data_IF_179066241264
#
_entry.id   IF_179066241264
#
_cell.length_a   1.000
_cell.length_b   1.000
_cell.length_c   1.000
_cell.angle_alpha   90.00
_cell.angle_beta   90.00
_cell.angle_gamma   90.00
#
_symmetry.space_group_name_H-M   'P 1'
#
loop_
_entity.id
_entity.type
_entity.pdbx_description
1 polymer ?
#
# COMPACT_ATOMS: atom_id res chain seq x y z
N UNK A 1 3.53 2.49 14.46
CA UNK A 1 2.59 2.18 13.42
C UNK A 1 3.34 1.28 12.59
N UNK A 2 2.88 0.13 12.24
CA UNK A 2 3.45 -1.27 11.74
C UNK A 2 2.67 -0.99 10.08
N UNK A 3 3.79 -1.19 9.22
CA UNK A 3 3.02 -1.03 7.80
C UNK A 3 4.29 -2.61 7.29
N UNK A 4 3.42 -3.04 6.51
CA UNK A 4 3.76 -4.10 5.60
C UNK A 4 3.78 -3.79 4.32
N UNK A 5 5.08 -4.04 3.43
CA UNK A 5 5.28 -4.01 2.30
C UNK A 5 5.63 -5.07 1.37
N UNK A 6 4.48 -4.99 0.00
CA UNK A 6 4.52 -5.98 -0.75
C UNK A 6 5.20 -5.04 -2.23
N UNK A 7 6.05 -5.79 -2.68
CA UNK A 7 6.67 -5.37 -3.93
C UNK A 7 5.96 -6.20 -4.77
N UNK A 8 5.54 -5.70 -6.13
CA UNK A 8 4.69 -6.48 -6.86
C UNK A 8 5.34 -6.72 -8.35
N UNK A 9 6.58 -7.18 -8.44
CA UNK A 9 7.42 -7.33 -8.93
C UNK A 9 8.36 -8.85 -8.57
N UNK A 10 8.67 -10.08 -9.51
CA UNK A 10 9.14 -10.94 -9.09
C UNK A 10 11.08 -11.17 -9.40
N UNK A 11 11.50 -9.83 -10.13
CA UNK A 11 13.00 -9.13 -10.54
C UNK A 11 13.45 -8.60 -9.74
N UNK A 12 14.65 -9.70 -8.97
CA UNK A 12 15.51 -8.84 -8.13
C UNK A 12 16.12 -7.73 -8.61
N UNK A 13 16.26 -7.07 -9.84
CA UNK A 13 16.97 -6.05 -9.96
C UNK A 13 15.33 -4.75 -9.88
N UNK A 14 14.45 -5.50 -10.10
CA UNK A 14 13.07 -4.65 -10.40
C UNK A 14 13.09 -2.93 -9.79
N UNK A 15 12.77 -1.81 -10.90
CA UNK A 15 13.00 -1.01 -10.02
C UNK A 15 11.35 -0.88 -9.30
N UNK A 16 10.69 -1.64 -9.08
CA UNK A 16 9.73 -1.45 -8.01
C UNK A 16 9.93 -2.28 -7.24
N UNK A 17 10.63 -3.27 -6.46
CA UNK A 17 11.23 -3.59 -5.41
C UNK A 17 12.15 -2.66 -5.00
N UNK A 18 12.85 -1.74 -5.69
CA UNK A 18 13.56 -0.93 -5.00
C UNK A 18 13.00 0.38 -4.29
N UNK A 19 11.72 0.57 -5.06
CA UNK A 19 10.48 1.68 -5.09
C UNK A 19 9.72 1.41 -3.63
N UNK A 20 9.70 0.48 -3.48
CA UNK A 20 8.99 -0.01 -2.34
C UNK A 20 9.75 -0.18 -0.73
N UNK A 21 11.22 -0.31 -1.47
CA UNK A 21 12.13 -0.02 0.01
C UNK A 21 12.39 1.79 0.15
N UNK A 22 12.44 2.49 -0.87
CA UNK A 22 12.15 3.90 -0.77
C UNK A 22 11.39 4.35 -0.52
N UNK A 23 9.95 3.79 -0.69
CA UNK A 23 8.48 4.50 -0.08
C UNK A 23 8.54 4.10 1.35
N UNK A 24 9.20 2.77 1.34
CA UNK A 24 9.38 2.60 3.06
C UNK A 24 9.57 3.72 3.98
N UNK A 25 11.07 3.71 3.35
CA UNK A 25 11.95 4.85 3.97
C UNK A 25 10.90 6.65 4.21
N UNK A 26 9.93 6.96 3.34
CA UNK A 26 9.22 8.22 3.95
C UNK A 26 8.10 7.92 4.55
N UNK A 27 8.18 6.82 5.28
CA UNK A 27 6.99 6.43 6.48
C UNK A 27 7.17 7.61 7.27
N UNK A 28 6.80 7.90 8.27
CA UNK A 28 6.56 9.13 9.19
C UNK A 28 7.21 8.29 10.37
N UNK A 29 7.71 9.27 11.48
CA UNK A 29 8.55 8.69 12.12
C UNK A 29 8.31 8.19 13.43
N UNK A 30 8.26 6.98 13.75
CA UNK A 30 8.09 5.85 14.47
C UNK A 30 7.21 5.02 13.98
N UNK A 31 7.14 4.79 12.38
CA UNK A 31 6.26 3.51 11.77
C UNK A 31 7.59 2.64 11.38
N UNK A 32 7.21 1.45 12.16
CA UNK A 32 7.85 0.46 11.61
C UNK A 32 7.56 -0.37 10.50
N UNK A 33 8.51 -0.12 9.82
CA UNK A 33 8.24 -1.10 8.18
C UNK A 33 8.85 -2.46 8.21
N UNK A 34 7.69 -3.43 7.73
CA UNK A 34 8.60 -4.81 7.34
C UNK A 34 8.32 -5.27 6.15
N UNK A 35 9.31 -5.39 4.96
CA UNK A 35 9.09 -6.15 3.71
C UNK A 35 8.46 -7.11 3.69
N UNK A 36 7.60 -7.47 2.75
CA UNK A 36 7.63 -9.43 2.69
C UNK A 36 7.93 -9.70 1.79
N UNK A 37 8.57 -10.86 1.44
CA UNK A 37 9.82 -11.42 0.29
C UNK A 37 8.71 -11.91 -0.61
N UNK A 38 7.57 -12.86 0.24
CA UNK A 38 7.25 -14.01 -0.15
C UNK A 38 6.80 -14.19 -1.53
N UNK A 39 6.64 -13.00 -2.30
CA UNK A 39 5.65 -13.05 -3.21
C UNK A 39 6.52 -14.32 -4.51
N UNK A 40 7.51 -14.52 -4.75
CA UNK A 40 7.99 -15.50 -5.35
C UNK A 40 7.64 -17.32 -5.25
N UNK A 41 7.25 -17.34 -4.30
CA UNK A 41 6.77 -18.38 -3.81
C UNK A 41 5.41 -18.37 -3.35
N UNK A 42 4.59 -17.14 -3.71
CA UNK A 42 3.29 -17.57 -3.28
C UNK A 42 2.82 -19.13 -3.77
N UNK A 43 1.97 -19.29 -3.44
CA UNK A 43 1.22 -20.72 -4.19
C UNK A 43 -0.08 -19.91 -4.42
N UNK A 44 -0.52 -20.69 -6.07
CA UNK A 44 -1.71 -20.65 -6.54
C UNK A 44 -2.61 -20.81 -5.40
N UNK A 45 -4.04 -19.23 -5.64
CA UNK A 45 -5.02 -19.67 -4.61
C UNK A 45 -6.28 -20.64 -4.86
N UNK A 46 -6.01 -21.46 -3.81
CA UNK A 46 -7.55 -22.36 -3.88
C UNK A 46 -7.89 -22.61 -2.56
N UNK A 47 -9.36 -22.70 -2.69
CA UNK A 47 -10.40 -23.06 -1.41
C UNK A 47 -9.60 -24.32 -0.91
N UNK A 48 -9.78 -24.02 0.79
CA UNK A 48 -9.45 -25.02 1.44
C UNK A 48 -8.42 -24.54 2.54
N UNK A 49 -7.68 -25.56 2.79
CA UNK A 49 -6.18 -25.27 3.92
C UNK A 49 -5.27 -24.54 3.31
N UNK A 50 -5.01 -23.85 3.80
CA UNK A 50 -3.94 -22.36 3.80
C UNK A 50 -2.82 -23.09 3.67
N UNK A 51 -1.66 -22.67 2.96
CA UNK A 51 0.11 -23.09 2.84
C UNK A 51 0.38 -21.91 3.52
N UNK A 52 1.46 -22.56 3.83
CA UNK A 52 2.39 -21.83 5.40
C UNK A 52 2.81 -20.42 4.58
N UNK A 53 3.19 -19.96 3.14
CA UNK A 53 3.53 -18.78 2.77
C UNK A 53 2.63 -18.19 2.77
N UNK A 54 1.06 -18.45 2.46
CA UNK A 54 0.11 -17.76 2.21
C UNK A 54 -0.43 -17.23 4.21
N UNK A 55 0.04 -18.15 5.36
CA UNK A 55 -0.41 -17.95 6.20
C UNK A 55 0.63 -16.92 7.40
N UNK A 56 1.99 -16.60 6.60
CA UNK A 56 2.61 -15.91 7.06
C UNK A 56 2.49 -14.65 6.54
N UNK A 57 2.16 -14.53 4.99
CA UNK A 57 1.51 -13.39 4.50
C UNK A 57 0.21 -12.92 5.26
N UNK A 58 -0.26 -13.75 5.94
CA UNK A 58 -2.15 -13.24 6.30
C UNK A 58 -1.47 -13.05 7.71
N UNK A 59 -1.01 -13.01 8.38
CA UNK A 59 -0.53 -13.16 9.42
C UNK A 59 0.33 -12.07 9.96
N UNK A 60 0.95 -11.33 8.95
CA UNK A 60 1.73 -9.89 8.61
C UNK A 60 0.99 -9.05 8.40
N UNK A 61 -0.02 -9.36 7.38
CA UNK A 61 -0.93 -8.44 7.19
C UNK A 61 -2.09 -8.14 7.97
N UNK A 62 -2.37 -9.17 9.11
CA UNK A 62 -3.49 -8.94 9.73
C UNK A 62 -2.88 -7.89 11.66
N UNK A 63 -2.04 -8.24 11.26
CA UNK A 63 -0.55 -7.20 13.00
C UNK A 63 -0.23 -6.00 12.05
N UNK A 64 -0.82 -5.11 11.07
CA UNK A 64 -0.31 -4.39 10.33
C UNK A 64 -1.26 -3.47 10.68
N UNK A 65 -0.68 -2.35 10.71
CA UNK A 65 -1.78 -0.99 10.50
C UNK A 65 -2.19 -0.51 9.21
N UNK A 66 -1.17 -0.79 8.21
CA UNK A 66 -1.76 -0.40 6.75
C UNK A 66 -0.62 -1.64 5.79
N UNK A 67 -0.55 -1.33 4.92
CA UNK A 67 -0.07 -2.12 3.56
C UNK A 67 0.39 -0.72 2.68
N UNK A 68 1.42 -1.17 2.37
CA UNK A 68 2.13 -0.16 1.18
C UNK A 68 2.65 -1.29 0.00
N UNK A 69 1.86 -1.29 -0.99
CA UNK A 69 1.84 -1.80 -2.13
C UNK A 69 2.77 -1.47 -3.47
N UNK A 70 3.74 -1.67 -4.27
CA UNK A 70 4.09 -1.63 -5.22
C UNK A 70 4.26 -2.00 -6.81
N UNK A 71 3.37 -1.21 -7.35
CA UNK A 71 2.91 -1.90 -8.66
C UNK A 71 4.13 -1.71 -10.44
N UNK A 72 4.21 -2.63 -10.67
CA UNK A 72 4.66 -2.32 -12.16
C UNK A 72 4.02 -1.23 -13.34
N UNK A 73 4.75 -0.54 -14.38
CA UNK A 73 3.84 0.35 -15.01
C UNK A 73 2.98 -0.54 -16.10
N UNK A 74 3.78 -1.69 -16.46
CA UNK A 74 2.88 -2.16 -17.53
C UNK A 74 1.81 -3.09 -17.25
N UNK A 75 0.71 -3.44 -18.22
CA UNK A 75 -0.62 -3.97 -17.63
C UNK A 75 -1.03 -5.01 -17.22
N UNK A 76 0.02 -6.22 -17.01
CA UNK A 76 -0.05 -7.46 -16.51
C UNK A 76 0.69 -7.36 -14.99
N UNK A 77 0.14 -7.78 -14.22
CA UNK A 77 0.39 -8.16 -12.84
C UNK A 77 1.38 -9.43 -12.62
N UNK A 78 2.29 -9.58 -12.04
CA UNK A 78 2.55 -10.98 -11.47
C UNK A 78 1.28 -12.01 -11.23
N UNK A 79 1.52 -12.80 -11.67
CA UNK A 79 0.12 -14.13 -11.36
C UNK A 79 0.14 -14.40 -9.27
N UNK A 80 1.38 -14.51 -9.15
CA UNK A 80 1.30 -14.73 -7.95
C UNK A 80 1.15 -13.49 -6.57
N UNK A 81 1.10 -11.90 -7.86
CA UNK A 81 0.59 -11.03 -6.77
C UNK A 81 -1.14 -11.30 -6.88
N UNK A 82 -1.64 -11.69 -7.45
CA UNK A 82 -3.16 -11.98 -7.54
C UNK A 82 -3.40 -12.96 -6.75
N UNK A 83 -2.75 -13.83 -6.63
CA UNK A 83 -2.94 -15.00 -5.39
C UNK A 83 -2.52 -15.02 -4.34
N UNK A 84 -1.73 -13.97 -3.76
CA UNK A 84 -1.48 -13.18 -2.41
C UNK A 84 -2.38 -12.49 -2.21
N UNK A 85 -2.95 -11.66 -2.94
CA UNK A 85 -4.31 -10.86 -2.50
C UNK A 85 -5.23 -11.35 -2.38
N UNK A 86 -5.57 -12.81 -3.20
CA UNK A 86 -6.66 -13.75 -3.20
C UNK A 86 -6.84 -14.56 -1.76
N UNK A 87 -5.68 -14.91 -1.28
CA UNK A 87 -4.95 -15.24 0.29
C UNK A 87 -5.56 -14.41 1.50
N UNK A 88 -5.22 -12.90 1.12
CA UNK A 88 -5.43 -11.90 2.00
C UNK A 88 -6.84 -11.55 1.82
N UNK A 89 -7.87 -11.82 1.41
CA UNK A 89 -9.26 -11.55 0.73
C UNK A 89 -10.04 -12.43 1.19
N UNK A 90 -9.63 -13.73 1.33
CA UNK A 90 -10.15 -14.84 2.05
C UNK A 90 -9.73 -14.99 3.11
N UNK A 91 -8.97 -14.81 4.25
CA UNK A 91 -8.85 -14.22 5.20
C UNK A 91 -9.41 -13.42 6.12
N UNK A 92 -10.06 -12.41 4.73
CA UNK A 92 -11.03 -11.25 5.59
C UNK A 92 -9.98 -10.11 6.28
N UNK A 93 -8.85 -10.20 6.19
CA UNK A 93 -7.67 -9.68 7.03
C UNK A 93 -6.92 -7.84 5.98
N UNK A 94 -8.43 -7.88 4.84
CA UNK A 94 -8.04 -6.69 3.80
C UNK A 94 -9.20 -5.68 4.46
N UNK A 95 -10.20 -6.02 5.27
CA UNK A 95 -11.25 -5.63 5.66
C UNK A 95 -10.63 -4.27 6.42
N UNK A 96 -11.31 -2.92 5.92
CA UNK A 96 -11.29 -1.62 6.48
C UNK A 96 -9.45 -1.72 6.75
N UNK A 97 -8.69 -2.18 6.07
CA UNK A 97 -7.20 -1.87 5.99
C UNK A 97 -6.60 -1.25 4.53
N UNK A 98 -6.13 0.18 5.67
CA UNK A 98 -5.85 1.14 4.86
C UNK A 98 -4.47 0.40 3.76
N UNK A 99 -4.30 0.58 2.57
CA UNK A 99 -3.60 0.12 1.40
C UNK A 99 -3.14 1.00 0.54
N UNK A 100 -1.64 1.29 0.60
CA UNK A 100 -1.04 2.61 -0.17
C UNK A 100 -0.46 2.12 -1.64
N UNK A 101 -1.08 2.11 -3.02
CA UNK A 101 -0.75 1.45 -4.05
C UNK A 101 0.47 2.92 -4.62
N UNK A 102 1.65 2.53 -5.40
CA UNK A 102 2.46 3.55 -5.47
C UNK A 102 3.10 2.72 -6.59
N UNK A 103 2.69 3.11 -7.79
CA UNK A 103 3.48 3.11 -9.27
C UNK A 103 4.39 3.80 -9.69
N UNK A 104 5.31 3.66 -10.22
CA UNK A 104 6.17 4.74 -11.54
C UNK A 104 6.48 4.48 -12.59
N UNK A 105 6.11 5.33 -13.63
CA UNK A 105 6.28 5.14 -15.02
C UNK A 105 6.77 6.76 -15.53
N UNK A 106 7.70 6.22 -16.57
CA UNK A 106 8.16 7.87 -17.31
C UNK A 106 7.20 8.41 -18.07
N UNK A 107 6.05 8.10 -18.55
CA UNK A 107 5.27 8.53 -19.34
C UNK A 107 3.78 8.58 -18.06
N UNK A 108 3.01 10.35 -17.75
CA UNK A 108 1.63 9.86 -17.01
C UNK A 108 1.11 9.05 -17.82
N UNK A 109 -0.02 8.32 -16.62
CA UNK A 109 -0.87 6.82 -16.80
C UNK A 109 -0.30 5.99 -17.12
N UNK A 110 0.96 5.65 -17.35
CA UNK A 110 1.47 4.48 -17.75
C UNK A 110 1.24 3.30 -16.88
N UNK A 111 1.22 3.07 -15.43
CA UNK A 111 0.66 2.34 -14.76
C UNK A 111 -1.01 2.41 -14.31
N UNK A 112 -1.61 3.25 -15.53
CA UNK A 112 -3.61 2.52 -14.51
C UNK A 112 -4.18 1.51 -14.88
N UNK A 113 -3.28 0.86 -15.83
CA UNK A 113 -4.15 -0.18 -16.06
C UNK A 113 -3.69 -1.30 -14.80
N UNK A 114 -2.11 -1.78 -14.01
CA UNK A 114 -2.09 -1.81 -13.05
C UNK A 114 -2.38 -1.64 -11.97
N UNK A 115 -2.64 -0.24 -12.30
CA UNK A 115 -3.55 0.11 -11.09
C UNK A 115 -5.05 -0.14 -10.74
N UNK A 116 -5.59 0.19 -11.79
CA UNK A 116 -7.05 -0.07 -12.20
C UNK A 116 -7.34 -1.48 -11.07
N UNK A 117 -6.72 -2.28 -11.60
CA UNK A 117 -7.00 -3.74 -10.92
C UNK A 117 -6.39 -4.44 -10.21
N UNK A 118 -5.62 -3.64 -9.21
CA UNK A 118 -5.24 -3.55 -7.71
C UNK A 118 -6.21 -3.06 -7.04
N UNK A 119 -6.75 -1.48 -7.63
CA UNK A 119 -8.17 -0.93 -6.76
C UNK A 119 -9.20 -2.00 -6.98
N UNK A 120 -9.67 -2.42 -8.27
CA UNK A 120 -10.29 -3.32 -8.04
C UNK A 120 -10.49 -4.20 -6.86
N UNK A 121 -9.45 -5.27 -7.54
CA UNK A 121 -8.91 -6.91 -6.49
C UNK A 121 -8.85 -6.16 -4.42
N UNK A 122 -8.08 -4.89 -4.35
CA UNK A 122 -8.29 -4.15 -3.36
C UNK A 122 -9.57 -3.83 -2.28
N UNK A 123 -10.35 -3.15 -3.33
CA UNK A 123 -11.42 -2.13 -2.87
C UNK A 123 -12.43 -3.67 -2.66
N UNK A 124 -12.50 -4.66 -3.69
CA UNK A 124 -13.72 -6.00 -3.59
C UNK A 124 -13.07 -6.85 -2.43
N UNK A 125 -12.18 -6.73 -2.00
CA UNK A 125 -11.71 -7.23 -0.60
C UNK A 125 -11.98 -6.08 0.32
N UNK A 126 -12.60 -5.22 0.36
CA UNK A 126 -13.25 -4.46 1.60
C UNK A 126 -11.69 -3.23 2.32
N UNK A 127 -10.98 -3.02 1.53
CA UNK A 127 -9.60 -2.21 1.95
C UNK A 127 -10.10 -1.05 1.52
N UNK A 128 -9.21 0.01 2.23
CA UNK A 128 -9.59 1.50 2.18
C UNK A 128 -8.52 1.86 1.29
N UNK A 129 -8.03 1.85 -0.03
CA UNK A 129 -7.34 1.88 -1.05
C UNK A 129 -6.84 3.92 -1.64
N UNK A 130 -5.95 4.12 -1.36
CA UNK A 130 -4.99 5.29 -1.88
C UNK A 130 -3.95 4.73 -2.54
N UNK A 131 -3.25 6.02 -3.31
CA UNK A 131 -2.81 5.67 -4.03
C UNK A 131 -1.97 6.39 -4.88
N UNK A 132 -0.90 6.41 -5.59
CA UNK A 132 -0.20 7.36 -6.92
C UNK A 132 0.46 6.73 -7.60
N UNK A 133 0.79 7.47 -8.51
CA UNK A 133 1.59 6.82 -10.08
C UNK A 133 2.95 8.27 -9.54
N UNK A 134 4.00 7.85 -9.62
CA UNK A 134 4.89 8.19 -10.21
C UNK A 134 5.77 8.74 -11.18
N UNK A 135 5.84 10.18 -11.66
CA UNK A 135 6.00 10.28 -13.24
C UNK A 135 7.80 11.01 -13.00
N UNK A 136 7.97 9.71 -13.61
CA UNK A 136 9.99 9.61 -13.40
C UNK A 136 10.30 10.10 -14.52
N UNK A 137 11.41 11.45 -14.58
CA UNK A 137 12.28 11.90 -15.73
C UNK A 137 13.26 11.07 -15.76
N UNK A 138 13.41 10.84 -17.57
CA UNK A 138 14.10 9.30 -18.17
C UNK A 138 15.32 10.05 -18.25
N UNK A 139 15.58 11.34 -17.80
CA UNK A 139 16.87 12.02 -17.77
C UNK A 139 18.08 12.16 -16.34
N UNK A 140 17.11 11.58 -15.61
CA UNK A 140 18.35 11.83 -14.09
C UNK A 140 18.21 10.59 -13.31
N UNK A 141 18.67 9.96 -12.28
CA UNK A 141 18.86 8.99 -11.63
C UNK A 141 17.80 9.33 -10.58
N UNK A 142 17.00 7.84 -10.36
CA UNK A 142 15.79 8.03 -9.67
C UNK A 142 15.78 7.68 -8.08
N UNK A 143 17.42 7.16 -7.42
CA UNK A 143 17.30 6.85 -6.02
C UNK A 143 18.69 7.15 -6.18
N UNK A 144 19.34 7.75 -4.95
CA UNK A 144 20.55 7.93 -4.04
C UNK A 144 21.28 7.12 -4.25
N UNK A 145 22.38 7.04 -3.94
CA UNK A 145 23.59 6.10 -3.03
C UNK A 145 22.79 5.36 -2.07
N UNK A 146 21.76 5.77 -1.25
CA UNK A 146 21.00 4.95 0.13
C UNK A 146 20.07 4.54 -0.46
N UNK A 147 19.24 4.56 -1.78
CA UNK A 147 18.16 3.90 -2.05
C UNK A 147 16.91 5.00 -2.00
N UNK A 148 17.31 6.21 -1.92
CA UNK A 148 16.11 7.15 -1.68
C UNK A 148 16.12 8.04 -2.58
N UNK A 149 14.79 8.18 -3.19
CA UNK A 149 13.90 9.04 -4.32
C UNK A 149 14.92 10.27 -4.18
N UNK A 150 15.68 10.36 -5.40
CA UNK A 150 16.65 11.58 -5.67
C UNK A 150 15.38 13.00 -5.82
N UNK A 151 14.56 13.17 -6.49
CA UNK A 151 13.68 14.15 -6.38
C UNK A 151 12.95 14.66 -5.32
N UNK A 152 12.89 15.51 -5.07
CA UNK A 152 12.32 15.85 -3.86
C UNK A 152 10.22 15.88 -3.80
N UNK A 153 10.09 16.84 -5.15
CA UNK A 153 8.86 16.19 -5.39
C UNK A 153 8.00 15.04 -5.83
N UNK A 154 8.93 13.68 -5.89
CA UNK A 154 8.32 12.62 -6.09
C UNK A 154 8.17 11.52 -3.90
N UNK A 155 9.29 12.56 -3.32
CA UNK A 155 9.36 11.81 -1.79
C UNK A 155 8.04 13.07 -1.56
N UNK A 156 7.90 14.05 -1.94
CA UNK A 156 6.08 14.43 -1.44
C UNK A 156 5.08 14.33 -1.41
N UNK A 157 5.34 13.52 -2.79
CA UNK A 157 3.88 13.09 -3.16
C UNK A 157 3.90 11.83 -2.52
N UNK A 158 5.16 10.71 -2.60
CA UNK A 158 5.32 9.54 -1.42
C UNK A 158 4.60 9.95 -0.19
N UNK A 159 4.83 11.17 0.70
CA UNK A 159 4.42 11.33 1.98
C UNK A 159 2.97 11.73 2.43
N UNK A 160 2.67 12.11 0.80
CA UNK A 160 0.76 12.43 0.90
C UNK A 160 0.22 11.35 1.21
N UNK A 161 0.84 10.36 0.15
CA UNK A 161 -0.14 8.96 0.29
C UNK A 161 0.15 8.06 1.51
N UNK A 162 1.48 7.96 1.87
CA UNK A 162 1.62 7.37 3.21
C UNK A 162 1.59 7.93 4.29
N UNK A 163 1.15 9.38 4.15
CA UNK A 163 0.77 9.87 5.45
C UNK A 163 -0.56 9.67 5.95
N UNK A 164 -1.69 9.12 4.71
CA UNK A 164 -2.94 8.31 4.62
C UNK A 164 -3.34 7.26 5.14
N UNK A 165 -2.27 6.18 5.29
CA UNK A 165 -2.20 5.25 5.70
C UNK A 165 -2.57 4.53 6.79
N UNK A 166 -2.52 6.21 8.13
CA UNK A 166 -3.03 6.02 9.59
C UNK A 166 -3.37 6.97 8.99
N UNK A 167 -5.38 7.03 8.96
CA UNK A 167 -5.85 7.95 9.87
C UNK A 167 -5.77 8.66 10.88
N UNK A 168 -5.35 9.97 11.50
CA UNK A 168 -5.44 10.05 13.33
C UNK A 168 -6.62 9.57 13.17
N UNK A 169 -7.07 9.02 14.77
CA UNK A 169 -8.23 8.30 15.05
C UNK A 169 -9.37 9.46 15.03
N UNK A 170 -10.64 9.04 14.31
CA UNK A 170 -11.69 10.23 13.95
C UNK A 170 -12.16 10.87 15.59
N UNK A 171 -11.62 12.37 15.51
CA UNK A 171 -11.88 13.19 16.87
C UNK A 171 -13.80 13.30 17.01
N UNK A 172 -14.22 12.60 17.71
CA UNK A 172 -15.89 13.14 17.88
C UNK A 172 -15.70 14.56 17.55
N UNK A 173 -16.95 15.00 17.24
CA UNK A 173 -17.53 16.57 17.19
C UNK A 173 -17.07 16.76 18.60
N UNK A 174 -16.74 17.51 19.52
CA UNK A 174 -17.07 18.26 20.75
C UNK A 174 -18.68 18.66 21.01
N UNK A 175 -19.20 17.63 21.62
CA UNK A 175 -20.64 18.06 21.85
C UNK A 175 -20.63 19.10 22.64
N UNK A 176 -21.23 20.28 21.94
CA UNK A 176 -21.65 21.59 22.35
C UNK A 176 -22.31 20.85 23.73
N UNK A 177 -22.60 21.81 24.85
CA UNK A 177 -23.53 21.95 25.89
C UNK A 177 -24.92 22.13 25.35
N UNK A 178 -26.06 21.58 25.20
CA UNK A 178 -27.62 21.95 24.56
C UNK A 178 -27.60 23.08 25.70
N UNK A 179 -27.74 24.19 25.40
CA UNK A 179 -28.31 25.56 25.73
C UNK A 179 -30.17 25.15 26.11
N UNK A 180 -30.14 24.69 28.29
CA UNK A 180 -31.58 24.83 27.94
C UNK A 180 -32.20 26.23 28.01
N UNK A 181 -33.72 26.15 27.08
CA UNK A 181 -34.28 26.88 27.12
C UNK A 181 -34.89 27.86 28.04
N UNK A 182 -34.38 29.28 28.32
CA UNK A 182 -34.85 30.35 29.31
C UNK A 182 -36.48 30.18 29.26
N UNK A 183 -36.95 29.44 29.69
CA UNK A 183 -38.41 29.87 30.24
C UNK A 183 -38.76 31.34 30.55
N UNK A 184 -39.16 32.23 29.94
CA UNK A 184 -39.78 33.55 30.30
C UNK A 184 -40.91 33.63 31.52
N UNK A 185 -40.89 33.93 32.09
CA UNK A 185 -42.47 33.79 33.25
C UNK A 185 -43.44 35.24 32.33
#
# INVERSE_FOLDING_TARGET
MKVVGIAGSLHTGSFINRLLEAVGRELPPGADFTRWPGLATTPPYAAGPMPGAAIELVRLVDQADGVLLTAPEHSLLPAELGHALRWLSAAGVLTGKHVAVMSASVRACGAMWAQAELYTQLTGAGAVVMGSELVLSPSCPHFDAKGMLTARYLRDQVREVVGRLCPAPVREPVREPVREPVLSA
#
